data_IF_414818161371
#
_entry.id   IF_414818161371
#
_cell.length_a   1.000
_cell.length_b   1.000
_cell.length_c   1.000
_cell.angle_alpha   90.00
_cell.angle_beta   90.00
_cell.angle_gamma   90.00
#
_symmetry.space_group_name_H-M   'P 1'
#
loop_
_entity.id
_entity.type
_entity.pdbx_description
1 polymer ?
#
# COMPACT_ATOMS: atom_id res chain seq x y z
N UNK A 1 10.65 1.92 -22.59
CA UNK A 1 9.68 1.16 -22.45
C UNK A 1 10.62 0.16 -22.50
N UNK A 2 10.75 -0.82 -21.68
CA UNK A 2 11.92 -1.93 -21.55
C UNK A 2 12.21 -3.08 -22.64
N UNK A 3 10.67 -3.23 -23.47
CA UNK A 3 11.40 -3.97 -24.62
C UNK A 3 10.77 -5.69 -24.39
N UNK A 4 10.72 -5.76 -22.52
CA UNK A 4 10.18 -7.32 -21.75
C UNK A 4 8.56 -7.78 -22.53
N UNK A 5 8.42 -8.71 -23.63
CA UNK A 5 7.18 -8.96 -24.03
C UNK A 5 6.70 -9.63 -22.72
N UNK A 6 5.46 -9.21 -22.84
CA UNK A 6 4.49 -10.08 -21.35
C UNK A 6 4.88 -11.78 -20.79
N UNK A 7 4.87 -12.48 -22.01
CA UNK A 7 5.02 -13.97 -22.38
C UNK A 7 6.07 -13.64 -21.28
N UNK A 8 7.11 -13.27 -21.46
CA UNK A 8 8.39 -13.21 -20.28
C UNK A 8 8.48 -13.23 -19.06
N UNK A 9 7.43 -12.73 -18.83
CA UNK A 9 7.23 -12.94 -17.30
C UNK A 9 6.41 -13.64 -16.61
N UNK A 10 7.97 -14.11 -15.32
CA UNK A 10 7.04 -15.59 -14.75
C UNK A 10 6.86 -15.38 -13.48
N UNK A 11 6.65 -14.23 -13.07
CA UNK A 11 5.48 -13.84 -11.51
C UNK A 11 5.65 -12.14 -11.87
N UNK A 12 4.04 -12.12 -10.88
CA UNK A 12 3.57 -10.88 -11.11
C UNK A 12 3.62 -10.77 -9.41
N UNK A 13 4.13 -9.59 -8.79
CA UNK A 13 4.23 -9.26 -7.40
C UNK A 13 3.71 -7.10 -7.66
N UNK A 14 2.71 -7.67 -6.63
CA UNK A 14 1.77 -6.37 -6.70
C UNK A 14 1.84 -6.09 -5.06
N UNK A 15 1.18 -3.91 -5.10
CA UNK A 15 1.63 -4.05 -3.57
C UNK A 15 0.33 -2.76 -3.83
N UNK A 16 -0.48 -2.88 -2.97
CA UNK A 16 -1.61 -1.71 -2.33
C UNK A 16 -2.42 -1.64 -1.22
N UNK A 17 -2.07 -0.93 -0.44
CA UNK A 17 -2.51 -1.04 1.20
C UNK A 17 -4.16 -0.65 1.46
N UNK A 18 -4.33 0.49 0.41
CA UNK A 18 -5.90 0.50 0.73
C UNK A 18 -6.71 -0.06 -0.12
N UNK A 19 -7.99 -0.68 0.46
CA UNK A 19 -8.82 -1.77 -0.12
C UNK A 19 -9.67 -0.34 -0.92
N UNK A 20 -9.30 0.09 -2.36
CA UNK A 20 -9.81 1.16 -2.80
C UNK A 20 -10.80 0.68 -3.93
N UNK A 21 -11.31 -0.56 -3.96
CA UNK A 21 -12.15 -1.15 -4.92
C UNK A 21 -12.33 -2.50 -4.47
N UNK A 22 -13.42 -3.18 -4.62
CA UNK A 22 -14.21 -4.33 -4.34
C UNK A 22 -13.57 -5.21 -5.13
N UNK A 23 -12.49 -5.23 -5.75
CA UNK A 23 -11.76 -6.25 -6.56
C UNK A 23 -10.23 -6.30 -6.12
N UNK A 24 -9.78 -5.41 -4.93
CA UNK A 24 -8.61 -5.42 -4.17
C UNK A 24 -7.80 -6.04 -3.70
N UNK A 25 -8.31 -7.50 -3.56
CA UNK A 25 -7.87 -8.64 -3.11
C UNK A 25 -7.10 -9.28 -4.59
N UNK A 26 -7.71 -8.99 -5.75
CA UNK A 26 -7.14 -9.76 -7.19
C UNK A 26 -6.34 -8.61 -7.66
N UNK A 27 -6.04 -7.59 -6.96
CA UNK A 27 -4.81 -6.33 -7.24
C UNK A 27 -3.76 -7.19 -8.26
N UNK A 28 -3.08 -7.99 -7.96
CA UNK A 28 -1.93 -7.95 -8.99
C UNK A 28 -2.17 -9.10 -10.07
N UNK A 29 -3.18 -9.76 -9.37
CA UNK A 29 -3.50 -10.76 -10.76
C UNK A 29 -4.68 -9.66 -12.14
N UNK A 30 -5.12 -9.26 -11.28
CA UNK A 30 -5.98 -7.80 -12.35
C UNK A 30 -4.79 -7.05 -13.13
N UNK A 31 -3.87 -6.36 -12.70
CA UNK A 31 -2.20 -5.78 -13.32
C UNK A 31 -1.63 -6.71 -14.19
N UNK A 32 -1.43 -7.93 -14.01
CA UNK A 32 -0.99 -8.83 -14.76
C UNK A 32 -1.86 -8.99 -16.05
N UNK A 33 -3.08 -9.65 -15.63
CA UNK A 33 -3.59 -9.69 -16.97
C UNK A 33 -3.94 -8.62 -17.84
N UNK A 34 -4.09 -7.36 -17.50
CA UNK A 34 -4.69 -6.47 -18.16
C UNK A 34 -3.17 -5.15 -18.86
N UNK A 35 -1.65 -6.40 -18.07
CA UNK A 35 -0.50 -5.91 -18.71
C UNK A 35 -0.71 -6.91 -20.18
N UNK A 36 -1.52 -8.19 -19.95
CA UNK A 36 -1.39 -8.74 -21.37
C UNK A 36 -0.11 -10.16 -20.46
N UNK A 37 0.05 -10.52 -19.30
CA UNK A 37 0.92 -11.44 -19.09
C UNK A 37 0.15 -12.46 -18.75
N UNK A 38 0.16 -13.87 -19.17
CA UNK A 38 -0.59 -15.08 -19.11
C UNK A 38 -1.07 -15.77 -17.73
N UNK A 39 -2.56 -16.49 -18.20
CA UNK A 39 -3.07 -16.80 -17.12
C UNK A 39 -2.37 -17.85 -16.45
N UNK A 40 -1.10 -18.21 -16.84
CA UNK A 40 -0.99 -19.32 -16.09
C UNK A 40 0.27 -18.48 -14.90
N UNK A 41 0.79 -17.66 -15.40
CA UNK A 41 1.62 -16.61 -14.29
C UNK A 41 0.94 -16.59 -13.16
N UNK A 42 1.92 -16.78 -11.88
CA UNK A 42 1.13 -16.57 -10.57
C UNK A 42 1.66 -15.64 -10.24
N UNK A 43 0.82 -14.56 -9.57
CA UNK A 43 0.11 -13.42 -9.14
C UNK A 43 0.08 -12.98 -7.20
N UNK A 44 1.13 -12.55 -6.88
CA UNK A 44 1.26 -12.16 -5.41
C UNK A 44 0.82 -10.63 -4.96
N UNK A 45 0.26 -10.75 -4.04
CA UNK A 45 -0.17 -9.19 -3.21
C UNK A 45 1.14 -9.05 -2.22
N UNK A 46 1.74 -8.51 -1.96
CA UNK A 46 2.75 -8.32 -0.43
C UNK A 46 2.19 -6.69 -0.16
N UNK A 47 2.20 -6.28 1.22
CA UNK A 47 2.70 -5.16 1.68
C UNK A 47 3.06 -4.83 3.18
N UNK A 48 4.19 -3.67 3.14
CA UNK A 48 4.57 -3.50 4.01
C UNK A 48 4.61 -1.74 4.44
N UNK A 49 3.06 -1.28 4.38
CA UNK A 49 2.59 -0.35 4.17
C UNK A 49 3.24 1.07 3.87
N UNK A 50 4.39 1.90 3.77
CA UNK A 50 4.87 3.01 3.03
C UNK A 50 5.95 2.37 2.05
N UNK A 51 6.32 1.30 3.01
CA UNK A 51 7.56 0.27 2.77
C UNK A 51 6.73 -0.92 1.01
N UNK A 52 6.11 -0.76 0.96
CA UNK A 52 5.62 -1.73 0.12
C UNK A 52 6.06 -1.47 -0.99
N UNK A 53 6.40 -1.01 -2.12
CA UNK A 53 7.32 -0.52 -2.84
C UNK A 53 8.58 -1.39 -3.26
N UNK A 54 9.90 -1.29 -1.89
CA UNK A 54 10.86 -1.22 -1.61
C UNK A 54 10.62 -3.39 -1.40
N UNK A 55 9.29 -3.42 -0.51
CA UNK A 55 9.27 -4.99 -0.16
C UNK A 55 8.89 -5.74 -1.50
N UNK A 56 8.29 -5.64 -2.50
CA UNK A 56 8.12 -6.20 -3.79
C UNK A 56 9.50 -6.39 -4.40
N UNK A 57 10.59 -4.66 -4.66
CA UNK A 57 11.21 -4.95 -5.08
C UNK A 57 12.65 -6.41 -4.43
N UNK A 58 12.29 -6.25 -2.96
CA UNK A 58 12.84 -7.46 -2.57
C UNK A 58 12.76 -8.71 -3.11
N UNK A 59 11.05 -8.77 -2.98
CA UNK A 59 10.83 -10.58 -3.34
C UNK A 59 10.94 -10.49 -4.27
N UNK A 60 11.00 -9.86 -5.56
CA UNK A 60 11.01 -10.25 -6.92
C UNK A 60 12.85 -10.62 -7.10
N UNK A 61 13.50 -10.00 -6.52
CA UNK A 61 15.08 -9.77 -6.22
C UNK A 61 15.64 -11.71 -5.46
N UNK A 62 14.59 -11.87 -4.61
CA UNK A 62 14.88 -13.42 -3.74
C UNK A 62 13.98 -14.13 -4.86
N UNK A 63 13.29 -14.05 -5.54
CA UNK A 63 13.15 -15.14 -6.89
C UNK A 63 13.55 -15.51 -7.57
N UNK A 64 14.51 -14.36 -8.00
CA UNK A 64 15.59 -14.50 -9.08
C UNK A 64 16.90 -15.28 -8.28
N UNK A 65 17.09 -14.52 -7.78
CA UNK A 65 18.41 -15.33 -6.95
C UNK A 65 18.20 -16.61 -6.53
N UNK A 66 17.05 -17.43 -6.16
CA UNK A 66 16.53 -18.80 -5.89
C UNK A 66 16.37 -19.65 -7.23
N UNK A 67 16.21 -18.69 -8.41
CA UNK A 67 16.33 -19.92 -9.89
C UNK A 67 14.45 -19.70 -9.89
N UNK A 68 13.94 -19.12 -9.20
CA UNK A 68 12.48 -19.09 -9.54
C UNK A 68 11.44 -18.35 -10.00
N UNK A 69 12.12 -17.48 -10.64
CA UNK A 69 12.20 -16.23 -11.49
C UNK A 69 12.90 -15.56 -12.94
N UNK A 70 12.80 -15.43 -13.65
CA UNK A 70 13.69 -14.82 -14.49
C UNK A 70 13.55 -13.48 -15.15
N UNK A 71 11.94 -13.03 -15.34
CA UNK A 71 11.46 -12.09 -15.17
C UNK A 71 10.24 -11.46 -14.07
N UNK A 72 10.18 -10.75 -13.21
CA UNK A 72 9.42 -10.32 -12.46
C UNK A 72 8.80 -9.16 -12.47
N UNK A 73 7.39 -9.04 -13.17
CA UNK A 73 6.52 -7.36 -12.78
C UNK A 73 6.42 -7.39 -12.15
N UNK A 74 6.56 -5.80 -10.96
CA UNK A 74 6.60 -5.26 -10.09
C UNK A 74 5.87 -4.01 -9.99
N UNK A 75 4.86 -3.71 -9.35
CA UNK A 75 3.94 -2.91 -9.45
C UNK A 75 3.71 -2.57 -7.80
N UNK A 76 3.97 -1.54 -7.49
CA UNK A 76 3.27 -0.49 -6.33
C UNK A 76 2.32 0.32 -6.46
N UNK A 77 1.17 0.28 -6.28
CA UNK A 77 0.39 1.45 -6.66
C UNK A 77 -0.70 1.50 -5.50
N UNK A 78 -1.02 2.70 -5.56
CA UNK A 78 -2.21 2.94 -3.72
C UNK A 78 -2.93 4.24 -4.86
N UNK A 79 -4.35 3.95 -3.74
CA UNK A 79 -5.74 5.14 -4.34
C UNK A 79 -6.07 5.75 -3.26
N UNK A 80 -5.40 6.55 -2.20
CA UNK A 80 -5.84 7.17 -1.03
C UNK A 80 -7.39 7.67 -1.61
N UNK A 81 -7.83 8.37 -2.37
CA UNK A 81 -8.76 8.74 -2.60
C UNK A 81 -10.23 7.64 -2.54
N UNK A 82 -9.71 6.65 -2.79
CA UNK A 82 -11.16 5.67 -3.16
C UNK A 82 -11.37 4.97 -1.89
N UNK A 83 -10.68 5.34 -0.23
CA UNK A 83 -10.98 4.49 0.59
C UNK A 83 -11.85 4.80 1.09
N UNK A 84 -13.21 3.74 1.66
CA UNK A 84 -13.94 4.02 2.07
C UNK A 84 -14.73 4.56 3.50
N UNK A 85 -15.62 4.97 3.32
CA UNK A 85 -16.33 5.12 4.65
C UNK A 85 -16.88 3.46 5.23
N UNK A 86 -16.19 3.16 5.97
CA UNK A 86 -16.50 1.52 6.60
C UNK A 86 -16.58 1.49 7.57
N UNK A 87 -17.59 0.29 8.12
CA UNK A 87 -18.37 0.11 9.32
C UNK A 87 -17.94 -1.65 9.87
N UNK A 88 -17.30 -1.66 10.54
CA UNK A 88 -16.77 -2.87 10.82
C UNK A 88 -17.64 -3.79 12.06
N UNK A 89 -18.71 -2.81 12.54
CA UNK A 89 -19.42 -3.04 13.65
C UNK A 89 -21.18 -3.38 13.20
N UNK A 90 -21.42 -3.73 12.01
CA UNK A 90 -22.64 -3.81 11.58
C UNK A 90 -22.73 -5.03 10.76
N UNK A 91 -22.03 -6.09 10.23
CA UNK A 91 -21.82 -6.92 9.22
C UNK A 91 -23.30 -8.02 10.31
N UNK A 92 -23.47 -7.95 11.05
CA UNK A 92 -24.73 -8.73 12.09
C UNK A 92 -25.94 -8.02 11.94
N UNK A 93 -26.31 -6.53 11.28
CA UNK A 93 -26.80 -6.02 11.64
C UNK A 93 -26.99 -5.49 12.80
N UNK A 94 -27.74 -4.22 13.02
CA UNK A 94 -28.05 -3.23 14.30
C UNK A 94 -29.27 -3.41 14.96
N UNK A 95 -29.29 -2.93 16.03
CA UNK A 95 -30.87 -2.61 16.84
C UNK A 95 -31.35 -1.67 16.49
N UNK A 96 -32.41 -1.57 16.21
CA UNK A 96 -33.47 -0.18 16.11
C UNK A 96 -32.97 0.56 17.00
N UNK A 97 -32.83 2.13 16.49
CA UNK A 97 -32.21 3.02 17.32
C UNK A 97 -30.89 2.98 17.89
N UNK A 98 -30.04 2.13 17.43
CA UNK A 98 -28.45 1.99 17.68
C UNK A 98 -27.83 2.68 17.24
N UNK A 99 -26.76 3.51 17.60
CA UNK A 99 -26.08 4.19 16.93
C UNK A 99 -25.51 3.55 15.79
N UNK A 100 -25.33 4.29 14.61
CA UNK A 100 -24.51 3.23 13.33
C UNK A 100 -23.27 4.52 13.47
N UNK A 101 -22.33 3.55 13.18
CA UNK A 101 -20.79 3.93 13.71
C UNK A 101 -20.26 3.84 11.74
N UNK A 102 -20.03 5.06 10.93
CA UNK A 102 -19.40 4.64 10.25
C UNK A 102 -18.23 5.59 10.05
N UNK A 103 -16.92 4.87 9.74
CA UNK A 103 -15.77 5.99 10.39
C UNK A 103 -15.31 5.99 8.50
N UNK A 104 -14.10 7.51 8.50
CA UNK A 104 -13.41 7.12 7.45
C UNK A 104 -12.03 6.47 7.43
N UNK A 105 -12.29 5.59 6.87
CA UNK A 105 -10.77 4.14 6.54
C UNK A 105 -9.64 5.12 6.88
N UNK A 106 -9.68 5.82 5.85
CA UNK A 106 -7.94 6.37 6.00
C UNK A 106 -7.78 7.12 6.57
N UNK A 107 -8.49 7.90 7.39
CA UNK A 107 -7.96 8.23 8.61
C UNK A 107 -7.76 7.67 9.88
N UNK A 108 -8.61 6.39 9.98
CA UNK A 108 -8.67 5.38 11.38
C UNK A 108 -7.18 5.01 11.02
N UNK A 109 -6.64 3.91 10.11
CA UNK A 109 -5.59 3.57 8.96
C UNK A 109 -4.15 4.14 9.44
N UNK A 110 -3.98 6.12 9.56
CA UNK A 110 -3.37 7.08 10.13
C UNK A 110 -2.78 6.50 11.72
N UNK A 111 -3.65 6.25 12.32
CA UNK A 111 -3.47 5.59 13.87
C UNK A 111 -2.61 4.06 14.10
N UNK A 112 -1.32 4.11 15.13
CA UNK A 112 -0.98 2.81 15.37
C UNK A 112 -1.72 2.30 16.99
N UNK A 113 -2.62 0.95 16.89
CA UNK A 113 -3.90 1.13 17.83
C UNK A 113 -2.62 0.76 18.95
N UNK A 114 -1.38 0.06 18.94
CA UNK A 114 -0.98 -0.99 19.92
C UNK A 114 -0.41 0.20 20.82
N UNK A 115 1.17 1.11 20.12
CA UNK A 115 1.28 2.27 20.98
C UNK A 115 0.48 3.15 21.27
N UNK A 116 -0.99 3.76 20.88
CA UNK A 116 -1.66 4.45 20.15
C UNK A 116 -1.07 6.10 19.98
N UNK A 117 -0.46 5.92 18.85
CA UNK A 117 -0.22 7.17 18.07
C UNK A 117 -0.07 6.86 16.69
N UNK A 118 -0.38 8.72 16.41
CA UNK A 118 -0.57 8.49 14.93
C UNK A 118 0.61 8.83 14.27
N UNK A 119 0.54 8.39 12.89
CA UNK A 119 1.42 8.86 12.14
C UNK A 119 2.79 10.30 12.71
N UNK A 120 1.63 11.24 12.62
CA UNK A 120 1.84 12.61 12.43
C UNK A 120 2.76 13.27 14.32
N UNK A 121 2.49 12.17 15.13
CA UNK A 121 2.63 11.98 15.99
C UNK A 121 4.13 11.36 16.42
N UNK A 122 4.32 10.77 15.68
CA UNK A 122 5.84 10.17 15.94
C UNK A 122 6.60 11.03 15.01
N UNK A 123 5.98 11.72 13.76
CA UNK A 123 6.73 12.82 13.46
C UNK A 123 7.47 13.83 14.26
N UNK A 124 6.49 14.48 14.82
CA UNK A 124 6.63 15.17 16.00
C UNK A 124 7.98 14.58 17.46
N UNK A 125 7.49 13.86 18.00
CA UNK A 125 7.79 13.05 18.55
C UNK A 125 9.86 12.67 18.35
N UNK A 126 9.94 12.78 16.55
CA UNK A 126 11.50 12.51 16.39
C UNK A 126 12.15 14.29 16.22
N UNK A 127 10.93 15.22 15.83
CA UNK A 127 11.26 16.74 15.65
C UNK A 127 11.59 16.80 17.18
N UNK A 128 10.78 16.80 18.70
CA UNK A 128 11.37 17.05 19.57
C UNK A 128 12.78 16.05 20.03
N UNK A 129 13.03 14.73 19.66
CA UNK A 129 14.27 14.35 19.95
C UNK A 129 15.69 14.15 19.65
N UNK A 130 15.21 14.85 18.18
CA UNK A 130 16.64 15.92 17.32
C UNK A 130 16.52 17.07 17.27
N UNK A 131 15.88 17.83 18.48
CA UNK A 131 15.80 19.31 17.94
C UNK A 131 15.53 19.76 16.74
N UNK A 132 14.26 19.40 15.92
CA UNK A 132 14.24 20.03 14.77
C UNK A 132 12.95 20.80 14.64
N UNK A 133 13.21 22.41 14.77
CA UNK A 133 13.22 23.06 14.46
C UNK A 133 11.83 23.73 13.58
N UNK A 134 10.93 24.21 13.44
CA UNK A 134 9.62 24.31 12.88
C UNK A 134 10.20 25.19 11.30
N UNK A 135 11.32 26.00 11.58
CA UNK A 135 12.05 26.82 10.58
C UNK A 135 12.53 25.50 9.68
N UNK A 136 14.01 24.48 10.08
CA UNK A 136 14.05 23.97 9.23
C UNK A 136 13.11 22.77 8.40
N UNK A 137 11.85 22.18 8.94
CA UNK A 137 10.63 22.09 8.24
C UNK A 137 10.61 22.41 7.32
N UNK A 138 10.20 23.62 7.55
CA UNK A 138 9.73 24.71 6.74
C UNK A 138 10.54 24.69 5.28
N UNK A 139 11.98 24.99 5.85
CA UNK A 139 12.78 25.61 4.50
C UNK A 139 12.90 24.16 3.65
N UNK A 140 13.02 22.94 4.76
CA UNK A 140 13.03 21.54 3.95
C UNK A 140 11.81 21.24 2.77
N UNK A 141 10.72 21.52 2.92
CA UNK A 141 9.29 21.58 2.33
C UNK A 141 9.85 22.65 1.20
N UNK A 142 9.98 23.95 1.27
CA UNK A 142 10.28 24.70 0.44
C UNK A 142 11.20 24.20 -0.57
N UNK A 143 12.15 23.34 -0.18
CA UNK A 143 12.95 22.65 -1.75
C UNK A 143 12.77 21.57 -1.94
N UNK A 144 11.59 20.62 -1.35
CA UNK A 144 11.12 19.63 -1.94
C UNK A 144 10.03 20.03 -3.05
N UNK A 145 9.72 21.25 -3.37
CA UNK A 145 8.49 21.81 -4.28
C UNK A 145 9.41 22.50 -5.58
N UNK A 146 10.79 22.71 -5.21
CA UNK A 146 11.82 23.21 -6.61
C UNK A 146 12.14 22.32 -7.12
#
# INVERSE_FOLDING_TARGET
>A
MSGVAPADVDSVIAGSVAQASFDAYLLPRHIGLYAGVPQQVPALHAQRVCGTGFELLKQAAEQIALGQAKCVLCVGTESMSRNPIAAYTHRGGFGLGAPVAFKDFLWEALMDPAPNVSMIQTAETLAQRYGITREQVDAYAERSFS
#
